data_IF_286213616650
#
_entry.id   IF_286213616650
#
_cell.length_a   1.000
_cell.length_b   1.000
_cell.length_c   1.000
_cell.angle_alpha   90.00
_cell.angle_beta   90.00
_cell.angle_gamma   90.00
#
_symmetry.space_group_name_H-M   'P 1'
#
loop_
_entity.id
_entity.type
_entity.pdbx_description
1 polymer ?
#
# COMPACT_ATOMS: atom_id res chain seq x y z
N UNK A 1 -7.22 -3.86 -54.79
CA UNK A 1 -7.18 -2.98 -54.10
C UNK A 1 -7.89 -3.35 -52.90
N UNK A 2 -7.46 -3.89 -51.81
CA UNK A 2 -8.09 -4.81 -50.60
C UNK A 2 -8.73 -3.61 -49.27
N UNK A 3 -9.44 -2.66 -49.68
CA UNK A 3 -10.06 -1.88 -48.49
C UNK A 3 -10.81 -2.58 -47.00
N UNK A 4 -9.60 -3.52 -46.46
CA UNK A 4 -9.83 -4.21 -45.39
C UNK A 4 -10.31 -2.68 -44.35
N UNK A 5 -11.81 -3.04 -43.90
CA UNK A 5 -12.68 -2.17 -43.50
C UNK A 5 -11.97 -2.54 -41.67
N UNK A 6 -11.39 -1.27 -41.70
CA UNK A 6 -10.46 -1.17 -39.63
C UNK A 6 -11.80 -0.88 -39.13
N UNK A 7 -12.75 -2.01 -38.06
CA UNK A 7 -13.51 -1.79 -37.61
C UNK A 7 -13.19 -1.43 -36.31
N UNK A 8 -12.54 0.29 -36.27
CA UNK A 8 -12.50 0.65 -34.63
C UNK A 8 -13.94 0.83 -34.38
N UNK A 9 -14.26 -0.46 -33.52
CA UNK A 9 -15.60 -0.69 -32.63
C UNK A 9 -14.82 -0.38 -31.51
N UNK A 10 -15.15 0.11 -30.25
CA UNK A 10 -15.31 0.36 -29.33
C UNK A 10 -16.31 -0.51 -28.78
N UNK A 11 -16.06 -1.91 -29.30
CA UNK A 11 -17.10 -2.49 -27.77
C UNK A 11 -16.91 -2.78 -26.45
N UNK A 12 -17.48 -2.79 -26.23
CA UNK A 12 -17.94 -3.04 -24.66
C UNK A 12 -17.10 -4.22 -24.51
N UNK A 13 -15.99 -4.39 -23.17
CA UNK A 13 -15.47 -5.44 -23.06
C UNK A 13 -16.22 -6.91 -22.68
N UNK A 14 -16.35 -7.82 -23.48
CA UNK A 14 -16.86 -9.41 -23.30
C UNK A 14 -16.98 -9.67 -22.24
N UNK A 15 -18.31 -9.76 -20.90
CA UNK A 15 -18.27 -9.41 -19.54
C UNK A 15 -17.84 -11.15 -19.41
N UNK A 16 -17.42 -12.12 -20.21
CA UNK A 16 -16.89 -13.37 -19.02
C UNK A 16 -15.53 -13.35 -19.35
N UNK A 17 -14.88 -12.33 -20.32
CA UNK A 17 -13.46 -11.75 -19.85
C UNK A 17 -13.07 -10.78 -19.05
N UNK A 18 -14.12 -9.73 -18.87
CA UNK A 18 -14.24 -9.05 -17.65
C UNK A 18 -14.37 -9.83 -16.00
N UNK A 19 -14.95 -10.39 -16.19
CA UNK A 19 -14.86 -11.34 -14.78
C UNK A 19 -13.91 -12.16 -14.52
N UNK A 20 -13.35 -12.54 -15.91
CA UNK A 20 -12.22 -13.67 -15.37
C UNK A 20 -11.11 -12.87 -14.89
N UNK A 21 -10.83 -11.35 -15.44
CA UNK A 21 -9.80 -10.63 -15.29
C UNK A 21 -9.64 -10.07 -14.12
N UNK A 22 -11.02 -9.52 -13.24
CA UNK A 22 -11.34 -9.13 -12.13
C UNK A 22 -10.60 -10.37 -11.11
N UNK A 23 -11.22 -11.72 -11.33
CA UNK A 23 -10.55 -12.69 -10.20
C UNK A 23 -9.38 -12.88 -10.48
N UNK A 24 -8.59 -12.54 -11.36
CA UNK A 24 -7.61 -12.84 -11.50
C UNK A 24 -6.59 -11.57 -10.48
N UNK A 25 -7.14 -10.11 -10.96
CA UNK A 25 -6.64 -9.15 -10.03
C UNK A 25 -6.66 -9.02 -8.51
N UNK A 26 -7.86 -9.30 -8.01
CA UNK A 26 -8.34 -10.10 -7.02
C UNK A 26 -6.82 -10.80 -5.87
N UNK A 27 -6.53 -12.39 -6.96
CA UNK A 27 -5.84 -12.73 -6.39
C UNK A 27 -4.35 -12.27 -6.64
N UNK A 28 -4.17 -11.14 -7.28
CA UNK A 28 -2.68 -10.39 -6.58
C UNK A 28 -3.08 -10.43 -5.05
N UNK A 29 -1.21 -10.41 -4.64
CA UNK A 29 -0.88 -10.51 -3.72
C UNK A 29 0.34 -9.10 -3.67
N UNK A 30 -0.16 -8.08 -2.05
CA UNK A 30 0.53 -7.17 -2.03
C UNK A 30 1.28 -6.82 -1.04
N UNK A 31 2.45 -6.56 -0.76
CA UNK A 31 3.10 -6.31 0.31
C UNK A 31 2.73 -5.60 0.98
N UNK A 32 2.10 -5.56 2.74
CA UNK A 32 1.58 -4.71 3.36
C UNK A 32 2.74 -4.52 4.24
N UNK A 33 3.03 -3.11 4.75
CA UNK A 33 3.63 -2.34 5.85
C UNK A 33 3.02 -1.71 6.38
N UNK A 34 3.33 -1.56 7.70
CA UNK A 34 3.26 -0.60 8.76
C UNK A 34 4.66 -0.24 9.17
N UNK A 35 4.36 1.10 9.77
CA UNK A 35 6.13 2.23 9.58
C UNK A 35 5.62 2.66 11.38
N UNK A 36 6.37 2.73 11.81
CA UNK A 36 6.18 3.38 13.41
C UNK A 36 6.74 4.69 13.59
N UNK A 37 7.81 4.45 13.30
CA UNK A 37 8.32 5.67 12.65
C UNK A 37 10.03 5.47 11.59
N UNK A 38 10.43 6.72 11.17
CA UNK A 38 11.40 6.68 10.59
C UNK A 38 12.75 7.83 10.65
N UNK A 39 12.96 7.67 12.13
CA UNK A 39 13.72 8.16 12.57
C UNK A 39 15.30 8.48 11.50
N UNK A 40 15.85 10.02 11.79
CA UNK A 40 17.17 10.25 11.03
C UNK A 40 18.24 10.51 12.21
N UNK A 41 19.53 9.57 11.99
CA UNK A 41 20.43 9.56 12.97
C UNK A 41 21.58 10.21 11.95
N UNK A 42 23.08 10.73 12.72
CA UNK A 42 24.13 10.72 11.64
C UNK A 42 24.75 9.51 11.44
N UNK A 43 25.76 9.65 10.18
CA UNK A 43 26.35 8.47 10.46
C UNK A 43 27.58 7.84 10.90
N UNK A 44 28.03 8.84 11.64
CA UNK A 44 29.03 9.00 12.82
C UNK A 44 28.23 7.43 13.95
N UNK A 45 27.50 8.59 14.07
CA UNK A 45 26.30 7.40 15.01
C UNK A 45 26.00 6.08 14.93
N UNK A 46 25.37 6.38 13.30
CA UNK A 46 25.01 4.72 13.28
C UNK A 46 26.52 3.80 13.26
N UNK A 47 27.59 4.26 12.64
CA UNK A 47 28.76 3.90 12.43
C UNK A 47 29.40 2.74 13.81
N UNK A 48 28.79 3.71 15.13
CA UNK A 48 29.40 3.53 16.44
C UNK A 48 28.32 2.61 17.28
N UNK A 49 27.23 2.19 16.68
CA UNK A 49 26.16 1.60 17.00
C UNK A 49 26.10 0.28 17.74
N UNK A 50 25.86 -0.23 18.75
CA UNK A 50 26.46 -1.56 19.64
C UNK A 50 25.27 -2.15 19.88
N UNK A 51 25.40 -3.62 20.48
CA UNK A 51 24.00 -4.49 20.73
C UNK A 51 23.37 -3.98 22.04
N UNK A 52 22.52 -3.56 22.34
CA UNK A 52 22.15 -2.85 24.04
C UNK A 52 21.72 -1.20 23.70
N UNK A 53 21.99 -0.65 22.61
CA UNK A 53 21.76 0.80 22.05
C UNK A 53 20.44 0.85 22.07
N UNK A 54 19.61 2.18 22.36
CA UNK A 54 18.17 2.71 22.16
C UNK A 54 17.94 3.48 20.86
N UNK A 55 17.46 3.50 19.47
CA UNK A 55 16.94 4.48 19.21
C UNK A 55 15.83 5.05 19.30
N UNK A 56 15.69 5.95 19.82
CA UNK A 56 14.20 6.50 20.14
C UNK A 56 13.27 7.07 18.93
N UNK A 57 11.88 6.53 19.13
CA UNK A 57 11.38 7.01 18.08
C UNK A 57 9.90 7.79 18.60
N UNK A 58 9.09 8.12 17.62
CA UNK A 58 7.84 8.72 18.09
C UNK A 58 6.62 8.74 17.25
N UNK A 59 5.75 7.78 17.92
CA UNK A 59 4.36 7.94 16.65
C UNK A 59 3.58 8.09 17.25
N UNK A 60 2.42 8.71 17.01
CA UNK A 60 1.38 9.14 17.61
C UNK A 60 0.15 7.85 17.95
N UNK A 61 -0.81 8.41 17.84
CA UNK A 61 -1.90 6.92 18.54
C UNK A 61 -2.10 5.86 17.01
N UNK A 62 -2.09 6.25 16.00
CA UNK A 62 -1.85 6.12 14.89
C UNK A 62 -1.09 5.40 14.10
N UNK A 63 -0.35 5.07 13.58
CA UNK A 63 0.69 4.82 12.23
C UNK A 63 0.19 4.59 10.87
N UNK A 64 1.03 4.50 10.05
CA UNK A 64 0.55 4.71 8.68
C UNK A 64 0.79 3.38 7.82
N UNK A 65 -0.13 2.87 7.25
CA UNK A 65 -0.39 1.63 6.78
C UNK A 65 -0.22 1.61 5.18
N UNK A 66 0.62 0.93 5.23
CA UNK A 66 1.51 1.34 3.51
C UNK A 66 1.36 -0.37 2.98
N UNK A 67 0.99 0.15 1.49
CA UNK A 67 1.05 -1.05 0.26
C UNK A 67 1.79 -0.82 -0.59
N UNK A 68 2.85 -1.48 -0.64
CA UNK A 68 3.94 -0.92 -1.66
C UNK A 68 4.46 0.09 -1.19
N UNK A 69 4.35 1.02 -2.43
CA UNK A 69 5.04 2.48 -2.42
C UNK A 69 3.95 3.30 -1.50
N UNK A 70 2.78 2.85 -1.42
CA UNK A 70 1.64 4.31 -1.64
C UNK A 70 1.44 3.87 -0.11
N UNK A 71 0.04 5.13 0.80
CA UNK A 71 -0.54 4.84 1.72
C UNK A 71 -1.69 4.35 1.49
N UNK A 72 -1.82 3.21 2.30
CA UNK A 72 -3.64 2.71 2.24
C UNK A 72 -4.44 4.09 3.19
N UNK A 73 -4.01 4.11 4.19
CA UNK A 73 -4.50 4.70 5.30
C UNK A 73 -3.86 4.94 6.70
N UNK A 74 -4.69 4.65 7.83
CA UNK A 74 -4.23 4.95 9.26
C UNK A 74 -4.60 4.10 10.13
N UNK A 75 -3.76 3.41 11.01
CA UNK A 75 -4.24 2.27 11.92
C UNK A 75 -3.91 2.18 13.48
N UNK A 76 -4.63 1.65 14.11
CA UNK A 76 -3.82 1.46 15.78
C UNK A 76 -3.29 0.11 15.83
N UNK A 77 -1.71 0.30 16.38
CA UNK A 77 -1.64 -0.64 17.02
C UNK A 77 -2.07 -1.17 18.38
N UNK A 78 -1.82 -2.71 17.94
CA UNK A 78 -2.63 -3.71 19.31
C UNK A 78 -2.54 -4.78 19.06
N UNK A 79 -3.06 -5.92 19.54
CA UNK A 79 -2.76 -7.16 19.55
C UNK A 79 -4.29 -7.81 19.24
N UNK A 80 -3.83 -9.15 18.28
CA UNK A 80 -4.63 -9.97 18.05
C UNK A 80 -4.28 -11.04 17.61
N UNK A 81 -4.90 -12.36 18.46
CA UNK A 81 -4.56 -13.82 18.63
C UNK A 81 -3.65 -13.87 18.94
N UNK A 82 -2.74 -13.22 20.11
CA UNK A 82 -1.20 -13.22 20.32
C UNK A 82 -0.27 -13.05 19.49
N UNK A 83 -0.53 -11.58 18.51
CA UNK A 83 0.19 -11.58 17.39
C UNK A 83 -0.02 -9.74 17.81
N UNK A 84 0.86 -8.82 17.30
CA UNK A 84 1.33 -7.90 17.24
C UNK A 84 0.07 -7.92 15.98
N UNK A 85 -0.84 -6.77 15.84
CA UNK A 85 -2.14 -6.76 14.79
C UNK A 85 -2.12 -4.96 14.52
N UNK A 86 -2.88 -4.19 13.59
CA UNK A 86 -3.08 -3.35 13.17
C UNK A 86 -4.81 -3.13 13.04
N UNK A 87 -5.14 -2.08 13.51
CA UNK A 87 -6.40 -1.52 13.42
C UNK A 87 -6.44 -0.76 12.48
N UNK A 88 -7.22 -1.21 11.51
CA UNK A 88 -7.14 0.10 10.28
C UNK A 88 -8.89 1.01 10.91
N UNK A 89 -7.98 2.46 11.25
CA UNK A 89 -8.97 3.62 11.82
C UNK A 89 -8.91 4.42 10.68
N UNK A 90 -8.64 4.84 9.94
CA UNK A 90 -8.86 5.15 8.31
C UNK A 90 -8.42 4.73 7.56
N UNK A 91 -8.78 4.91 5.99
CA UNK A 91 -8.35 4.64 4.53
C UNK A 91 -8.46 5.91 4.01
N UNK A 92 -7.45 6.19 3.04
CA UNK A 92 -7.03 7.04 2.47
C UNK A 92 -7.33 6.61 0.67
N UNK A 93 -8.92 6.92 0.80
CA UNK A 93 -9.19 6.77 -1.00
C UNK A 93 -8.85 7.55 -1.97
N UNK A 94 -8.06 7.82 -2.54
CA UNK A 94 -7.59 8.78 -3.26
C UNK A 94 -9.00 9.04 -4.64
N UNK A 95 -10.07 10.09 -4.50
CA UNK A 95 -10.43 9.96 -5.95
C UNK A 95 -10.62 10.14 -6.89
N UNK A 96 -10.34 9.60 -8.02
CA UNK A 96 -10.02 10.29 -9.24
C UNK A 96 -10.88 11.32 -9.50
N UNK A 97 -10.25 12.47 -8.88
CA UNK A 97 -10.70 14.30 -8.98
C UNK A 97 -9.33 14.76 -8.54
N UNK A 98 -8.83 14.65 -7.85
CA UNK A 98 -8.17 15.41 -6.78
C UNK A 98 -6.44 15.15 -7.78
N UNK A 99 -6.29 15.81 -9.21
CA UNK A 99 -5.41 16.22 -9.25
C UNK A 99 -5.04 17.98 -9.87
N UNK A 100 -4.12 18.49 -9.28
CA UNK A 100 -4.03 19.50 -9.94
C UNK A 100 -3.16 19.85 -10.15
#
# INVERSE_FOLDING_TARGET
QLTGKVVSRSADPDPAWRTGLTRAAMAVRFPVRSVLDEPVISLARLMELQPGDVIPISFGADVPVMVGNNRLGLGTVGTANGRAAIKISQLAFKNEGDTE
#
